data_IF_670408465832
#
_entry.id   IF_670408465832
#
_cell.length_a   1.000
_cell.length_b   1.000
_cell.length_c   1.000
_cell.angle_alpha   90.00
_cell.angle_beta   90.00
_cell.angle_gamma   90.00
#
_symmetry.space_group_name_H-M   'P 1'
#
loop_
_entity.id
_entity.type
_entity.pdbx_description
1 polymer ?
#
# COMPACT_ATOMS: atom_id res chain seq x y z
N UNK A 1 2.84 2.55 17.94
CA UNK A 1 1.75 3.58 16.98
C UNK A 1 2.20 3.08 15.17
N UNK A 2 3.15 3.72 15.10
CA UNK A 2 3.77 4.34 13.74
C UNK A 2 3.98 2.50 12.94
N UNK A 3 5.21 2.07 13.15
CA UNK A 3 5.34 0.60 13.36
C UNK A 3 4.39 -0.47 12.94
N UNK A 4 3.43 -0.47 14.24
CA UNK A 4 2.24 -1.66 14.51
C UNK A 4 1.18 -0.96 13.22
N UNK A 5 0.70 -0.12 12.60
CA UNK A 5 0.07 0.29 11.61
C UNK A 5 1.09 -0.12 10.25
N UNK A 6 2.08 0.19 9.99
CA UNK A 6 2.72 -0.36 8.80
C UNK A 6 3.03 -2.05 9.14
N UNK A 7 3.04 -2.73 10.12
CA UNK A 7 3.37 -4.19 10.03
C UNK A 7 1.78 -4.73 9.64
N UNK A 8 0.79 -4.11 10.50
CA UNK A 8 -0.41 -4.56 10.21
C UNK A 8 -0.74 -4.39 8.59
N UNK A 9 -0.59 -3.06 8.19
CA UNK A 9 -0.71 -3.09 6.48
C UNK A 9 -0.02 -4.18 5.91
N UNK A 10 1.17 -4.34 5.94
CA UNK A 10 2.10 -5.40 5.36
C UNK A 10 1.02 -6.83 5.53
N UNK A 11 0.78 -7.03 6.71
CA UNK A 11 -0.22 -8.20 6.95
C UNK A 11 -1.52 -7.85 6.29
N UNK A 12 -1.87 -7.17 5.99
CA UNK A 12 -3.36 -7.12 5.47
C UNK A 12 -3.19 -6.93 3.79
N UNK A 13 -1.96 -6.92 3.28
CA UNK A 13 -1.62 -7.30 1.48
C UNK A 13 -1.17 -8.23 1.69
N UNK A 14 -0.90 -8.93 2.61
CA UNK A 14 -0.10 -10.42 2.37
C UNK A 14 -1.32 -11.27 2.63
N UNK A 15 -2.12 -10.90 3.26
CA UNK A 15 -3.70 -12.10 3.53
C UNK A 15 -4.14 -11.74 1.85
N UNK A 16 -3.80 -11.21 0.98
CA UNK A 16 -4.79 -11.06 -0.48
C UNK A 16 -3.78 -11.95 -1.32
N UNK A 17 -2.80 -12.33 -0.96
CA UNK A 17 -2.19 -13.38 -1.68
C UNK A 17 -2.46 -15.18 -1.05
N UNK A 18 -2.89 -15.22 -0.27
CA UNK A 18 -3.61 -16.44 0.43
C UNK A 18 -4.00 -17.50 -1.03
N UNK A 19 -3.53 -18.36 -0.64
CA UNK A 19 -4.83 -19.86 -1.49
C UNK A 19 -5.47 -20.56 -0.70
N UNK A 20 -6.47 -21.46 -0.95
CA UNK A 20 -7.31 -22.33 -0.63
C UNK A 20 -6.38 -23.21 0.24
N UNK A 21 -7.49 -23.33 1.39
CA UNK A 21 -6.87 -24.09 3.14
C UNK A 21 -5.77 -23.19 3.65
N UNK A 22 -5.67 -21.51 3.43
CA UNK A 22 -4.94 -20.97 4.88
C UNK A 22 -5.94 -20.28 5.49
N UNK A 23 -6.52 -21.08 6.07
CA UNK A 23 -7.48 -20.27 7.15
C UNK A 23 -7.41 -19.17 8.21
N UNK A 24 -6.02 -19.54 8.70
CA UNK A 24 -5.21 -18.25 9.50
C UNK A 24 -4.91 -17.33 8.39
N UNK A 25 -5.07 -16.96 7.31
CA UNK A 25 -5.13 -16.09 6.87
C UNK A 25 -5.90 -15.14 6.23
N UNK A 26 -7.62 -16.49 6.12
CA UNK A 26 -8.84 -16.05 6.38
C UNK A 26 -8.77 -15.32 7.49
N UNK A 27 -8.72 -15.35 8.72
CA UNK A 27 -8.66 -14.84 9.69
C UNK A 27 -7.86 -13.55 10.21
N UNK A 28 -6.72 -13.71 9.59
CA UNK A 28 -5.82 -12.23 9.20
C UNK A 28 -6.41 -11.22 8.81
N UNK A 29 -7.14 -11.63 7.18
CA UNK A 29 -7.93 -10.71 6.43
C UNK A 29 -9.06 -10.04 7.46
N UNK A 30 -9.84 -10.75 8.11
CA UNK A 30 -11.05 -9.63 8.66
C UNK A 30 -10.37 -8.94 10.09
N UNK A 31 -9.44 -9.38 10.79
CA UNK A 31 -8.42 -8.72 11.63
C UNK A 31 -7.71 -7.74 11.56
N UNK A 32 -6.87 -7.87 10.45
CA UNK A 32 -5.78 -6.50 10.48
C UNK A 32 -6.95 -5.81 9.13
N UNK A 33 -7.88 -5.79 8.81
CA UNK A 33 -8.54 -4.79 8.22
C UNK A 33 -9.67 -3.97 9.20
N UNK A 34 -10.15 -4.91 10.10
CA UNK A 34 -10.67 -4.06 11.43
C UNK A 34 -10.13 -2.94 12.34
N UNK A 35 -8.97 -3.66 12.44
CA UNK A 35 -7.68 -2.96 12.81
C UNK A 35 -6.96 -1.35 12.38
N UNK A 36 -7.01 -1.89 11.15
CA UNK A 36 -6.65 -0.63 10.29
C UNK A 36 -7.98 0.59 10.46
N UNK A 37 -9.03 -0.18 9.81
CA UNK A 37 -9.94 0.62 9.87
C UNK A 37 -9.81 1.95 11.41
N UNK A 38 -9.57 1.16 12.35
CA UNK A 38 -9.45 1.75 13.84
C UNK A 38 -8.19 2.83 13.87
N UNK A 39 -7.20 2.44 13.08
CA UNK A 39 -6.34 3.04 13.37
C UNK A 39 -6.24 4.61 12.77
N UNK A 40 -7.00 4.35 11.13
CA UNK A 40 -6.78 5.62 10.29
C UNK A 40 -7.18 6.50 11.23
N UNK A 41 -7.79 7.39 12.01
CA UNK A 41 -7.75 8.89 12.52
C UNK A 41 -7.00 8.99 13.37
N UNK A 42 -5.91 8.04 13.35
CA UNK A 42 -5.12 8.20 14.73
C UNK A 42 -3.75 8.06 13.72
N UNK A 43 -3.89 8.03 12.12
CA UNK A 43 -2.05 8.00 11.54
C UNK A 43 -2.01 9.35 11.71
N UNK A 44 -0.23 9.40 10.87
CA UNK A 44 -0.36 10.41 9.92
C UNK A 44 -0.83 10.51 8.90
N UNK A 45 -1.01 11.83 8.14
CA UNK A 45 -1.88 11.67 6.77
C UNK A 45 -1.36 10.92 5.71
N UNK A 46 0.14 10.75 5.50
CA UNK A 46 0.69 10.12 4.14
C UNK A 46 -0.27 8.64 4.52
N UNK A 47 0.46 8.12 6.09
CA UNK A 47 0.23 6.73 6.35
C UNK A 47 -1.10 6.25 6.33
N UNK A 48 -1.94 7.11 7.04
CA UNK A 48 -3.52 7.35 6.78
C UNK A 48 -4.00 6.78 5.64
N UNK A 49 -3.28 7.66 4.45
CA UNK A 49 -4.02 7.52 2.69
C UNK A 49 -3.60 6.45 2.33
N UNK A 50 -2.62 5.94 2.47
CA UNK A 50 -2.08 4.74 2.19
C UNK A 50 -3.01 3.38 2.71
N UNK A 51 -2.97 3.57 3.97
CA UNK A 51 -4.24 2.56 4.59
C UNK A 51 -5.75 2.31 3.89
N UNK A 52 -6.13 3.56 3.90
CA UNK A 52 -7.39 3.99 3.31
C UNK A 52 -7.36 3.32 1.17
N UNK A 53 -6.31 3.32 1.03
CA UNK A 53 -5.95 3.39 -0.34
C UNK A 53 -5.85 1.70 -0.41
N UNK A 54 -5.28 0.91 0.28
CA UNK A 54 -5.21 -0.63 0.63
C UNK A 54 -6.23 -1.65 0.87
N UNK A 55 -6.87 -0.64 1.79
CA UNK A 55 -8.59 -1.23 2.27
C UNK A 55 -9.77 -1.21 1.25
N UNK A 56 -9.48 -0.31 -0.01
CA UNK A 56 -10.06 0.07 -1.16
C UNK A 56 -9.66 -1.15 -1.89
N UNK A 57 -8.07 -0.95 -1.98
CA UNK A 57 -7.74 -1.71 -3.22
C UNK A 57 -6.81 -2.38 -3.25
N UNK A 58 -6.26 -4.03 -2.66
CA UNK A 58 -4.79 -3.84 -1.78
C UNK A 58 -3.97 -4.26 -3.26
N UNK A 59 -3.00 -4.15 -3.23
CA UNK A 59 -2.17 -3.98 -4.45
C UNK A 59 -2.05 -5.36 -5.19
N UNK A 60 -2.16 -6.29 -4.18
CA UNK A 60 -2.40 -7.93 -5.57
C UNK A 60 -3.58 -7.81 -6.44
N UNK A 61 -4.44 -6.70 -6.34
CA UNK A 61 -5.68 -6.73 -6.89
C UNK A 61 -5.92 -5.41 -7.74
N UNK A 62 -4.69 -4.75 -7.78
CA UNK A 62 -4.54 -3.35 -8.26
C UNK A 62 -4.02 -3.48 -9.76
N UNK A 63 -4.37 -3.13 -10.72
CA UNK A 63 -3.21 -2.68 -12.18
C UNK A 63 -2.23 -1.83 -11.53
N UNK A 64 -0.66 -2.95 -12.21
CA UNK A 64 0.43 -2.21 -11.87
C UNK A 64 0.62 -0.97 -12.45
N UNK A 65 0.26 -0.29 -13.32
CA UNK A 65 0.52 0.99 -13.85
C UNK A 65 -0.40 1.47 -12.76
N UNK A 66 -1.33 1.52 -12.64
CA UNK A 66 -2.51 2.05 -12.13
C UNK A 66 -1.65 2.09 -10.47
N UNK A 67 -1.29 1.68 -9.56
CA UNK A 67 -1.00 1.57 -8.42
C UNK A 67 0.86 2.13 -7.99
N UNK A 68 1.53 1.90 -9.07
CA UNK A 68 2.88 2.96 -9.21
C UNK A 68 2.45 4.05 -9.03
N UNK A 69 1.49 4.89 -10.31
CA UNK A 69 1.43 6.28 -10.21
C UNK A 69 0.94 6.70 -8.85
N UNK A 70 -0.13 5.96 -8.15
CA UNK A 70 -0.56 6.47 -7.02
C UNK A 70 0.33 6.54 -5.70
N UNK A 71 1.43 5.26 -5.97
CA UNK A 71 2.36 4.90 -4.81
C UNK A 71 3.61 5.44 -4.87
N UNK A 72 4.17 6.41 -6.42
CA UNK A 72 4.96 7.36 -6.07
C UNK A 72 4.61 8.78 -5.61
N UNK A 73 3.51 9.02 -5.72
CA UNK A 73 2.56 10.13 -4.43
C UNK A 73 3.10 9.67 -3.23
N UNK A 74 2.47 8.35 -2.56
CA UNK A 74 2.35 8.46 -1.39
C UNK A 74 4.38 8.61 -1.12
N UNK A 75 5.25 7.68 -1.63
CA UNK A 75 6.56 7.75 -1.26
C UNK A 75 7.27 8.83 -1.16
N UNK A 76 6.61 9.80 -2.08
CA UNK A 76 7.38 11.21 -2.14
C UNK A 76 6.94 11.87 -0.65
N UNK A 77 6.11 11.26 0.07
CA UNK A 77 5.58 11.92 1.42
C UNK A 77 5.96 11.71 2.76
N UNK A 78 6.74 10.10 2.22
CA UNK A 78 7.99 9.55 3.06
C UNK A 78 8.79 10.12 3.52
N UNK A 79 9.52 10.17 4.85
CA UNK A 79 10.45 10.87 5.45
C UNK A 79 11.92 10.58 5.16
N UNK A 80 12.01 9.21 4.70
CA UNK A 80 13.21 8.24 4.46
C UNK A 80 13.22 8.03 3.00
N UNK A 81 12.48 8.55 1.93
CA UNK A 81 12.34 8.34 0.66
C UNK A 81 13.51 8.37 0.05
N UNK A 82 13.94 8.15 -0.76
CA UNK A 82 15.24 7.64 -1.81
C UNK A 82 14.78 8.83 -3.22
N UNK A 83 15.11 9.96 -3.12
CA UNK A 83 15.29 10.57 -4.33
C UNK A 83 15.51 10.12 -5.38
N UNK A 84 16.97 9.63 -5.50
CA UNK A 84 17.18 8.80 -7.09
C UNK A 84 16.01 7.83 -7.43
N UNK A 85 15.71 6.86 -6.44
CA UNK A 85 14.61 5.97 -6.77
C UNK A 85 13.41 6.51 -7.33
N UNK A 86 12.65 7.81 -6.56
CA UNK A 86 11.84 8.52 -6.82
C UNK A 86 11.78 8.93 -8.57
N UNK A 87 12.82 9.88 -8.58
CA UNK A 87 13.07 10.42 -9.91
C UNK A 87 13.12 9.41 -11.33
N UNK A 88 13.69 8.23 -10.73
CA UNK A 88 13.94 7.04 -11.57
C UNK A 88 12.67 6.46 -11.85
N UNK A 89 11.75 6.64 -10.95
CA UNK A 89 10.17 5.87 -11.40
C UNK A 89 9.57 6.69 -11.85
N UNK A 90 9.42 8.33 -11.98
CA UNK A 90 8.56 9.52 -12.33
C UNK A 90 9.45 9.16 -14.02
N UNK A 91 10.38 9.12 -14.08
CA UNK A 91 10.62 8.79 -15.42
C UNK A 91 10.02 7.99 -16.53
N UNK A 92 11.08 6.38 -15.85
CA UNK A 92 10.59 5.67 -16.44
C UNK A 92 8.87 5.81 -16.88
N UNK A 93 7.95 5.61 -16.19
CA UNK A 93 6.60 6.33 -15.78
C UNK A 93 6.08 7.12 -17.46
N UNK A 94 7.05 8.02 -17.12
CA UNK A 94 6.65 9.16 -18.37
C UNK A 94 7.17 8.90 -19.82
N UNK A 95 7.99 8.03 -19.54
CA UNK A 95 8.72 7.26 -21.21
C UNK A 95 7.29 6.47 -21.80
N UNK A 96 7.03 5.38 -20.74
CA UNK A 96 6.43 4.55 -20.98
C UNK A 96 4.64 4.88 -21.19
N UNK A 97 4.40 5.96 -20.81
CA UNK A 97 3.53 6.80 -20.72
C UNK A 97 3.32 7.52 -22.44
N UNK A 98 4.14 7.82 -22.86
CA UNK A 98 4.09 8.21 -24.32
C UNK A 98 4.09 7.27 -25.41
N UNK A 99 4.00 5.90 -25.13
CA UNK A 99 4.03 5.13 -26.05
C UNK A 99 2.75 4.80 -25.97
N UNK A 100 2.03 4.34 -25.19
CA UNK A 100 0.34 4.15 -25.01
C UNK A 100 -0.38 5.21 -25.29
#
# INVERSE_FOLDING_TARGET
MLRDAQDLLSLYEATHLRVHGEDILEEALEVTKTKLKELVPHLAPSLAKQVIHALSRPMRKSLPRLFAREFMSFYQEDEFYDEVLLKFAKLDFNVLQKQH
#
